data_IF_018429569549
#
_entry.id   IF_018429569549
#
_cell.length_a   1.000
_cell.length_b   1.000
_cell.length_c   1.000
_cell.angle_alpha   90.00
_cell.angle_beta   90.00
_cell.angle_gamma   90.00
#
_symmetry.space_group_name_H-M   'P 1'
#
loop_
_entity.id
_entity.type
_entity.pdbx_description
1 polymer ?
#
# COMPACT_ATOMS: atom_id res chain seq x y z
N UNK A 1 -12.81 13.89 25.57
CA UNK A 1 -12.25 13.88 24.51
C UNK A 1 -13.10 12.90 24.83
N UNK A 2 -13.24 12.06 23.89
CA UNK A 2 -13.60 10.78 23.79
C UNK A 2 -12.84 10.16 23.74
N UNK A 3 -13.20 9.04 24.94
CA UNK A 3 -12.20 7.73 24.65
C UNK A 3 -12.23 6.88 23.97
N UNK A 4 -11.07 6.41 23.84
CA UNK A 4 -11.05 5.43 22.72
C UNK A 4 -11.88 4.29 22.82
N UNK A 5 -12.51 3.85 22.02
CA UNK A 5 -13.44 3.00 22.48
C UNK A 5 -12.61 2.01 22.54
N UNK A 6 -13.25 1.66 23.28
CA UNK A 6 -12.78 0.12 23.76
C UNK A 6 -13.04 -0.79 23.04
N UNK A 7 -12.28 -1.26 22.07
CA UNK A 7 -12.48 -2.28 20.95
C UNK A 7 -11.83 -2.97 21.28
N UNK A 8 -11.91 -4.08 21.68
CA UNK A 8 -10.74 -5.22 22.07
C UNK A 8 -10.45 -5.36 20.96
N UNK A 9 -10.72 -5.23 19.94
CA UNK A 9 -10.94 -5.98 18.89
C UNK A 9 -9.72 -5.19 17.93
N UNK A 10 -8.34 -5.42 17.99
CA UNK A 10 -7.59 -4.94 17.08
C UNK A 10 -8.18 -4.91 15.66
N UNK A 11 -8.37 -3.20 14.93
CA UNK A 11 -8.46 -3.36 13.59
C UNK A 11 -7.75 -3.71 12.95
N UNK A 12 -7.48 -4.09 11.95
CA UNK A 12 -7.09 -4.58 11.09
C UNK A 12 -6.05 -2.98 10.13
N UNK A 13 -4.87 -3.34 10.14
CA UNK A 13 -4.40 -1.83 9.77
C UNK A 13 -3.55 -2.22 8.61
N UNK A 14 -3.40 -1.64 7.33
CA UNK A 14 -2.37 -1.97 6.66
C UNK A 14 -1.74 -0.85 6.43
N UNK A 15 -0.73 -0.39 5.43
CA UNK A 15 -0.05 0.17 5.34
C UNK A 15 0.76 0.66 3.64
N UNK A 16 0.29 1.67 3.15
CA UNK A 16 1.06 1.47 2.01
C UNK A 16 1.75 3.16 1.80
N UNK A 17 2.92 2.90 1.19
CA UNK A 17 3.67 3.85 0.85
C UNK A 17 4.10 4.00 -0.68
N UNK A 18 4.24 5.12 -1.25
CA UNK A 18 4.40 5.02 -3.05
C UNK A 18 5.22 6.62 -2.30
N UNK A 19 6.28 5.96 -3.56
CA UNK A 19 7.28 6.86 -3.71
C UNK A 19 6.98 7.02 -5.16
N UNK A 20 7.00 8.39 -5.70
CA UNK A 20 6.98 8.51 -7.33
C UNK A 20 8.20 9.38 -7.89
N UNK A 21 9.10 9.15 -8.72
CA UNK A 21 9.40 10.24 -9.52
C UNK A 21 9.66 9.67 -10.78
N UNK A 22 10.09 10.99 -11.51
CA UNK A 22 10.08 11.01 -12.81
C UNK A 22 11.84 11.12 -13.31
N UNK A 23 11.66 10.19 -14.49
CA UNK A 23 13.15 9.94 -14.76
C UNK A 23 13.58 11.04 -15.75
N UNK A 24 14.50 11.36 -16.22
CA UNK A 24 14.92 12.17 -16.75
C UNK A 24 15.04 12.24 -17.76
N UNK A 25 15.53 10.93 -18.51
CA UNK A 25 15.37 11.14 -19.69
C UNK A 25 14.03 10.92 -20.37
N UNK A 26 13.85 12.09 -21.82
CA UNK A 26 13.02 12.24 -22.28
C UNK A 26 12.71 10.46 -23.37
N UNK A 27 11.40 10.66 -23.27
CA UNK A 27 10.24 11.26 -22.24
C UNK A 27 10.93 10.82 -21.52
N UNK A 28 10.09 11.24 -20.23
CA UNK A 28 10.06 11.27 -19.35
C UNK A 28 8.98 9.93 -19.08
N UNK A 29 9.78 9.46 -17.71
CA UNK A 29 9.00 8.21 -17.57
C UNK A 29 8.48 8.51 -15.85
N UNK A 30 7.14 8.03 -15.64
CA UNK A 30 6.92 7.86 -14.45
C UNK A 30 7.45 6.78 -13.44
N UNK A 31 8.18 6.67 -12.71
CA UNK A 31 8.15 5.50 -11.90
C UNK A 31 7.69 5.46 -10.80
N UNK A 32 7.74 4.22 -9.88
CA UNK A 32 7.09 4.23 -8.58
C UNK A 32 7.52 3.33 -7.54
N UNK A 33 7.71 3.14 -6.65
CA UNK A 33 7.72 2.19 -5.60
C UNK A 33 6.79 1.90 -4.50
N UNK A 34 6.46 0.72 -4.42
CA UNK A 34 4.91 1.02 -3.37
C UNK A 34 5.39 -0.17 -2.28
N UNK A 35 5.46 0.56 -1.19
CA UNK A 35 6.05 -0.23 0.19
C UNK A 35 4.63 -0.66 0.75
N UNK A 36 4.72 -1.95 1.14
CA UNK A 36 3.12 -2.10 1.78
C UNK A 36 3.76 -3.22 2.58
N UNK A 37 2.11 -2.94 3.64
CA UNK A 37 2.64 -4.07 4.99
C UNK A 37 1.22 -4.24 5.62
N UNK A 38 0.75 -5.29 5.93
CA UNK A 38 -0.23 -5.63 6.60
C UNK A 38 -0.32 -5.98 7.92
N UNK A 39 -0.34 -5.28 8.87
CA UNK A 39 -0.57 -5.47 10.02
C UNK A 39 1.01 -5.56 10.82
N UNK A 40 1.12 -5.81 11.94
CA UNK A 40 2.30 -5.29 12.42
C UNK A 40 3.36 -6.11 12.55
N UNK A 41 3.31 -7.18 12.34
CA UNK A 41 4.35 -8.38 12.32
C UNK A 41 4.97 -8.87 11.64
N UNK A 42 4.44 -8.15 10.08
CA UNK A 42 4.85 -8.64 9.03
C UNK A 42 5.93 -7.93 8.08
N UNK A 43 6.87 -8.39 7.38
CA UNK A 43 7.75 -7.29 6.97
C UNK A 43 7.21 -6.67 5.52
N UNK A 44 7.84 -5.58 5.51
CA UNK A 44 7.29 -4.69 4.23
C UNK A 44 7.44 -5.73 3.22
N UNK A 45 6.46 -5.30 1.85
CA UNK A 45 6.61 -5.95 0.37
C UNK A 45 7.24 -4.57 -0.08
N UNK A 46 8.05 -4.44 -1.43
CA UNK A 46 8.11 -3.63 -1.82
C UNK A 46 8.22 -4.17 -3.80
N UNK A 47 7.21 -3.48 -4.51
CA UNK A 47 6.88 -3.47 -5.71
C UNK A 47 6.33 -2.21 -6.41
N UNK A 48 7.49 -2.80 -7.96
CA UNK A 48 7.51 -1.38 -8.62
C UNK A 48 6.65 -1.37 -9.21
N UNK A 49 6.56 0.00 -10.45
CA UNK A 49 5.53 0.26 -10.93
C UNK A 49 6.69 1.40 -11.79
N UNK A 50 5.72 0.85 -13.33
CA UNK A 50 6.61 1.83 -14.18
C UNK A 50 5.77 3.00 -15.12
N UNK A 51 4.52 2.75 -14.89
CA UNK A 51 3.69 4.20 -15.36
C UNK A 51 2.18 4.20 -14.81
N UNK A 52 1.59 4.83 -14.54
CA UNK A 52 0.31 5.52 -14.01
C UNK A 52 -0.84 3.61 -13.79
N UNK A 53 -0.87 3.71 -15.10
CA UNK A 53 -2.12 2.45 -15.25
C UNK A 53 -1.01 1.22 -13.79
N UNK A 54 0.07 1.18 -14.08
CA UNK A 54 0.92 0.45 -13.23
C UNK A 54 0.49 0.29 -11.92
N UNK A 55 0.58 1.51 -11.48
CA UNK A 55 0.67 2.22 -9.74
C UNK A 55 -0.79 1.64 -9.54
N UNK A 56 -1.79 2.33 -10.34
CA UNK A 56 -2.67 2.40 -9.97
C UNK A 56 -3.45 0.60 -9.61
N UNK A 57 -3.35 -0.20 -10.77
CA UNK A 57 -3.45 -1.75 -10.58
C UNK A 57 -2.56 -2.07 -9.45
N UNK A 58 -1.70 -1.16 -8.81
CA UNK A 58 -0.15 -2.53 -8.08
C UNK A 58 -1.22 -1.85 -6.74
N UNK A 59 -1.82 -0.37 -6.57
CA UNK A 59 -3.12 -0.03 -5.32
C UNK A 59 -4.13 -0.75 -5.37
N UNK A 60 -5.10 -0.95 -6.48
CA UNK A 60 -5.80 -2.04 -6.33
C UNK A 60 -5.51 -3.59 -5.75
N UNK A 61 -4.19 -3.84 -6.15
CA UNK A 61 -4.77 -5.22 -5.76
C UNK A 61 -3.57 -5.48 -4.86
N UNK A 62 -3.37 -4.68 -4.12
CA UNK A 62 -3.10 -4.55 -2.55
C UNK A 62 -4.66 -4.25 -1.61
N UNK A 63 -5.24 -3.13 -2.19
CA UNK A 63 -6.52 -3.14 -1.53
C UNK A 63 -7.15 -4.21 -1.40
N UNK A 64 -7.16 -4.73 -2.43
CA UNK A 64 -8.20 -5.94 -2.91
C UNK A 64 -7.71 -7.05 -1.98
N UNK A 65 -6.48 -7.40 -1.91
CA UNK A 65 -5.89 -8.23 -0.91
C UNK A 65 -5.88 -8.38 0.56
N UNK A 66 -5.82 -7.02 0.90
CA UNK A 66 -6.17 -6.17 2.46
C UNK A 66 -7.83 -6.57 2.82
N UNK A 67 -8.35 -6.19 1.31
CA UNK A 67 -9.57 -6.59 2.20
C UNK A 67 -10.39 -7.85 2.06
N UNK A 68 -9.63 -8.52 1.25
CA UNK A 68 -10.42 -9.91 1.11
C UNK A 68 -9.90 -11.01 2.22
N UNK A 69 -8.89 -10.17 2.92
CA UNK A 69 -7.84 -10.90 3.35
C UNK A 69 -8.89 -11.81 4.88
N UNK A 70 -9.34 -12.88 5.10
CA UNK A 70 -9.86 -13.44 6.41
C UNK A 70 -9.95 -13.03 7.37
N UNK A 71 -10.64 -12.44 8.52
CA UNK A 71 -10.63 -12.12 9.74
C UNK A 71 -10.25 -12.77 10.18
N UNK A 72 -9.97 -13.27 11.03
CA UNK A 72 -10.00 -14.10 11.98
C UNK A 72 -9.13 -14.74 12.07
#
# INVERSE_FOLDING_TARGET
MRPLPDRPVPERTGILVIRVWMEQEPPGRVRARLTHAVGLGEPPTTTAAANVPGICAAVDAWLRRFTDSPER
#
